data_IF_881533942814
#
_entry.id   IF_881533942814
#
_cell.length_a   1.000
_cell.length_b   1.000
_cell.length_c   1.000
_cell.angle_alpha   90.00
_cell.angle_beta   90.00
_cell.angle_gamma   90.00
#
_symmetry.space_group_name_H-M   'P 1'
#
loop_
_entity.id
_entity.type
_entity.pdbx_description
1 polymer ?
#
# COMPACT_ATOMS: atom_id res chain seq x y z
N UNK A 1 -9.94 15.72 -12.42
CA UNK A 1 -11.43 14.38 -12.05
C UNK A 1 -11.89 15.35 -11.50
N UNK A 2 -12.73 16.08 -11.39
CA UNK A 2 -14.05 17.55 -11.07
C UNK A 2 -15.43 17.30 -11.47
N UNK A 3 -16.21 15.93 -10.94
CA UNK A 3 -17.60 15.93 -11.21
C UNK A 3 -18.11 14.87 -10.50
N UNK A 4 -17.67 13.21 -10.19
CA UNK A 4 -18.44 12.57 -9.91
C UNK A 4 -17.64 11.71 -8.82
N UNK A 5 -16.78 12.45 -7.98
CA UNK A 5 -16.37 11.60 -6.66
C UNK A 5 -15.11 10.28 -7.42
N UNK A 6 -14.69 9.68 -6.54
CA UNK A 6 -14.36 8.30 -6.81
C UNK A 6 -15.01 7.21 -7.67
N UNK A 7 -14.46 7.52 -9.10
CA UNK A 7 -14.72 6.46 -10.05
C UNK A 7 -13.94 5.42 -10.79
N UNK A 8 -12.59 5.10 -9.80
CA UNK A 8 -11.58 3.95 -10.25
C UNK A 8 -12.43 2.82 -8.89
N UNK A 9 -11.37 1.64 -9.17
CA UNK A 9 -11.45 0.47 -8.62
C UNK A 9 -11.26 0.87 -7.07
N UNK A 10 -11.58 0.27 -5.86
CA UNK A 10 -11.40 0.43 -4.57
C UNK A 10 -9.75 0.37 -4.41
N UNK A 11 -9.04 0.63 -3.50
CA UNK A 11 -7.79 0.58 -2.80
C UNK A 11 -8.01 -0.29 -1.98
N UNK A 12 -6.54 -1.36 -2.37
CA UNK A 12 -6.03 -2.21 -1.27
C UNK A 12 -5.51 -1.52 -0.52
N UNK A 13 -5.94 -2.03 0.82
CA UNK A 13 -5.48 -1.63 2.67
C UNK A 13 -4.88 -2.97 3.32
N UNK A 14 -3.69 -2.97 3.66
CA UNK A 14 -3.69 -3.82 4.71
C UNK A 14 -3.39 -3.82 6.27
N UNK A 15 -4.44 -4.01 7.03
CA UNK A 15 -3.78 -4.07 8.63
C UNK A 15 -2.74 -4.63 9.03
N UNK A 16 -1.82 -3.71 8.90
CA UNK A 16 -0.16 -4.66 9.84
C UNK A 16 -0.10 -4.55 11.32
N UNK A 17 0.19 -5.50 11.66
CA UNK A 17 0.42 -6.22 13.74
C UNK A 17 0.40 -4.83 14.37
N UNK A 18 0.91 -3.66 14.28
CA UNK A 18 0.88 -2.73 15.24
C UNK A 18 -0.61 -1.89 15.00
N UNK A 19 -1.89 -2.18 14.39
CA UNK A 19 -2.71 -1.87 14.66
C UNK A 19 -3.35 -0.96 13.26
N UNK A 20 -2.30 -0.56 12.30
CA UNK A 20 -2.67 0.78 11.42
C UNK A 20 -2.49 -0.13 9.97
N UNK A 21 -3.70 0.74 9.19
CA UNK A 21 -3.72 0.25 7.41
C UNK A 21 -2.37 1.15 7.10
N UNK A 22 -2.03 0.40 6.10
CA UNK A 22 -0.93 0.51 4.83
C UNK A 22 -1.08 0.08 3.41
N UNK A 23 -1.72 0.97 2.68
CA UNK A 23 -1.69 0.84 1.23
C UNK A 23 -0.73 0.40 0.36
N UNK A 24 -1.28 -0.62 -0.16
CA UNK A 24 -0.54 -1.03 -1.56
C UNK A 24 -0.22 -0.15 -2.70
N UNK A 25 -1.53 0.47 -2.92
CA UNK A 25 -1.69 1.33 -4.40
C UNK A 25 -1.73 2.50 -3.82
N UNK A 26 -0.06 3.16 -3.23
CA UNK A 26 0.26 4.04 -2.79
C UNK A 26 -0.14 5.64 -4.47
N UNK A 27 -0.32 4.57 -5.66
CA UNK A 27 -0.26 6.11 -6.54
C UNK A 27 -1.95 6.68 -6.38
N UNK A 28 -2.74 5.70 -6.17
CA UNK A 28 -3.99 6.07 -6.54
C UNK A 28 -4.57 6.75 -5.13
N UNK A 29 -3.97 6.11 -4.45
CA UNK A 29 -3.77 7.42 -2.80
C UNK A 29 -2.98 8.78 -2.77
N UNK A 30 -1.68 8.98 -3.90
CA UNK A 30 -1.21 10.25 -4.27
C UNK A 30 -2.64 10.86 -4.59
N UNK A 31 -3.02 10.33 -5.52
CA UNK A 31 -3.82 11.10 -6.78
C UNK A 31 -5.23 11.38 -6.36
N UNK A 32 -5.66 10.55 -5.34
CA UNK A 32 -6.81 10.63 -4.86
C UNK A 32 -6.78 12.00 -3.71
N UNK A 33 -5.73 12.16 -2.94
CA UNK A 33 -5.60 13.47 -1.95
C UNK A 33 -4.75 14.51 -2.29
N UNK A 34 -4.35 14.76 -4.00
CA UNK A 34 -4.14 15.93 -4.32
C UNK A 34 -5.83 16.08 -5.16
N UNK A 35 -6.50 15.55 -5.30
CA UNK A 35 -8.08 15.83 -5.99
C UNK A 35 -8.63 16.51 -5.07
N UNK A 36 -8.60 16.02 -3.55
CA UNK A 36 -9.51 15.60 -2.53
C UNK A 36 -10.80 15.18 -2.40
N UNK A 37 -10.58 14.16 -2.86
CA UNK A 37 -11.64 13.20 -2.89
C UNK A 37 -11.66 12.12 -1.78
N UNK A 38 -12.89 11.18 -1.44
CA UNK A 38 -12.85 10.17 -0.88
C UNK A 38 -13.24 9.19 -1.68
N UNK A 39 -12.27 7.68 -1.10
CA UNK A 39 -11.97 6.62 -1.95
C UNK A 39 -12.47 5.89 -0.75
N UNK A 40 -12.91 4.27 -1.70
CA UNK A 40 -13.55 3.60 -0.85
C UNK A 40 -11.88 2.30 -0.87
N UNK A 41 -11.81 1.59 0.12
CA UNK A 41 -10.55 0.75 0.67
C UNK A 41 -11.27 -0.62 0.79
N UNK A 42 -10.79 -1.68 0.43
CA UNK A 42 -11.03 -2.94 0.76
C UNK A 42 -9.86 -3.19 1.80
N UNK A 43 -10.55 -3.60 2.71
CA UNK A 43 -9.34 -3.89 3.85
C UNK A 43 -9.37 -5.54 4.30
N UNK A 44 -8.00 -5.68 3.95
CA UNK A 44 -6.75 -7.58 4.32
C UNK A 44 -6.10 -7.53 5.45
N UNK A 45 -6.35 -8.25 6.46
CA UNK A 45 -5.62 -8.97 7.36
C UNK A 45 -3.84 -8.94 6.78
N UNK A 46 -2.76 -8.36 7.56
CA UNK A 46 -1.47 -9.36 7.14
C UNK A 46 -1.41 -10.30 6.97
N UNK A 47 -2.32 -11.75 7.60
CA UNK A 47 -1.76 -13.28 7.37
C UNK A 47 -3.03 -13.37 6.26
N UNK A 48 -3.88 -12.56 6.13
CA UNK A 48 -4.70 -12.92 4.54
C UNK A 48 -4.22 -13.10 2.93
N UNK A 49 -4.01 -14.80 2.62
CA UNK A 49 -3.59 -15.21 1.64
C UNK A 49 -3.56 -13.91 0.40
N UNK A 50 -2.26 -14.07 0.01
CA UNK A 50 -2.42 -13.17 -1.45
C UNK A 50 -2.78 -13.86 -2.76
N UNK A 51 -3.85 -12.89 -3.33
CA UNK A 51 -4.24 -13.65 -4.81
C UNK A 51 -3.23 -13.62 -5.95
N UNK A 52 -3.07 -15.17 -6.44
CA UNK A 52 -1.96 -15.30 -7.75
C UNK A 52 -1.87 -14.40 -8.96
N UNK A 53 -2.90 -13.56 -8.70
CA UNK A 53 -2.57 -12.03 -9.80
C UNK A 53 -1.98 -11.23 -9.21
N UNK A 54 -1.67 -11.15 -8.09
CA UNK A 54 -0.75 -10.21 -7.46
C UNK A 54 0.49 -10.58 -7.15
N UNK A 55 0.91 -11.94 -7.32
CA UNK A 55 2.10 -12.59 -6.74
C UNK A 55 3.40 -12.11 -8.01
N UNK A 56 3.21 -11.98 -8.94
CA UNK A 56 4.14 -11.69 -10.00
C UNK A 56 4.39 -10.29 -9.54
N UNK A 57 3.58 -9.42 -9.42
CA UNK A 57 3.07 -7.46 -9.44
C UNK A 57 3.94 -7.27 -7.96
N UNK A 58 3.97 -7.67 -6.99
CA UNK A 58 4.66 -7.87 -6.05
C UNK A 58 5.98 -8.67 -5.61
N UNK A 59 5.95 -9.84 -6.41
CA UNK A 59 7.41 -9.89 -6.34
C UNK A 59 8.84 -9.58 -6.48
N UNK A 60 10.02 -9.39 -5.69
CA UNK A 60 10.84 -8.91 -6.00
C UNK A 60 12.25 -9.92 -5.89
N UNK A 61 13.17 -9.39 -5.89
CA UNK A 61 15.01 -9.89 -5.91
C UNK A 61 15.18 -10.50 -4.80
N UNK A 62 14.04 -10.01 -3.65
CA UNK A 62 14.35 -10.57 -1.77
C UNK A 62 13.32 -11.90 -1.83
N UNK A 63 12.43 -11.81 -2.35
CA UNK A 63 11.48 -12.69 -2.46
C UNK A 63 10.10 -12.57 -2.90
N UNK A 64 8.98 -13.62 -2.66
CA UNK A 64 7.92 -13.73 -3.37
C UNK A 64 6.65 -13.78 -2.35
N UNK A 65 5.84 -13.00 -2.22
CA UNK A 65 4.94 -12.67 -1.44
C UNK A 65 4.15 -13.78 -1.38
N UNK A 66 3.29 -14.89 -0.16
CA UNK A 66 2.34 -15.55 0.01
C UNK A 66 0.92 -14.91 0.54
N UNK A 67 1.62 -13.62 1.70
CA UNK A 67 0.19 -12.43 1.76
C UNK A 67 0.68 -11.60 1.86
N UNK A 68 -0.64 -10.74 2.01
CA UNK A 68 -0.73 -9.12 1.93
C UNK A 68 0.34 -8.72 2.95
N UNK A 69 0.19 -8.88 3.93
CA UNK A 69 1.54 -8.25 5.01
C UNK A 69 2.74 -8.41 4.46
N UNK A 70 3.22 -9.48 3.94
CA UNK A 70 4.93 -10.00 3.20
C UNK A 70 5.02 -9.26 2.16
N UNK A 71 3.74 -9.19 1.00
CA UNK A 71 3.73 -7.81 -0.01
C UNK A 71 4.32 -6.90 0.17
N UNK A 72 3.66 -6.20 1.54
CA UNK A 72 4.16 -4.40 2.20
C UNK A 72 5.66 -4.91 2.47
N UNK A 73 5.69 -5.63 3.03
CA UNK A 73 7.38 -5.35 3.88
C UNK A 73 7.97 -5.62 2.81
N UNK A 74 7.95 -6.48 1.79
CA UNK A 74 8.69 -6.46 0.63
C UNK A 74 8.54 -4.89 0.04
N UNK A 75 7.79 -4.31 -0.47
CA UNK A 75 7.17 -2.92 -1.25
C UNK A 75 8.26 -1.88 0.15
N UNK A 76 7.96 -1.89 1.21
CA UNK A 76 8.90 -1.14 2.21
C UNK A 76 10.58 -1.47 2.09
N UNK A 77 10.41 -2.97 2.39
CA UNK A 77 12.14 -3.04 1.67
C UNK A 77 12.91 -2.77 0.65
N UNK A 78 12.24 -2.18 -0.32
CA UNK A 78 12.43 -1.63 -1.75
C UNK A 78 12.76 -0.42 -1.46
N UNK A 79 12.26 0.58 -0.32
CA UNK A 79 12.71 1.65 -0.60
C UNK A 79 13.86 2.17 -0.01
N UNK A 80 14.01 3.66 -0.19
CA UNK A 80 15.44 3.45 0.79
C UNK A 80 15.92 3.36 2.10
N UNK A 81 16.82 3.44 2.43
CA UNK A 81 17.65 2.52 3.69
C UNK A 81 16.56 3.42 4.68
N UNK A 82 16.64 4.82 4.43
CA UNK A 82 16.45 5.55 5.96
C UNK A 82 15.01 5.72 5.91
N UNK A 83 14.05 5.17 5.44
CA UNK A 83 12.69 5.22 5.03
C UNK A 83 12.60 4.47 5.49
N UNK A 84 12.70 3.10 4.95
CA UNK A 84 12.68 1.59 5.62
C UNK A 84 13.07 1.06 7.20
N UNK A 85 14.24 1.77 7.54
CA UNK A 85 14.36 1.76 8.56
C UNK A 85 13.78 2.27 9.84
N UNK A 86 13.13 3.20 9.64
CA UNK A 86 11.83 3.75 10.81
C UNK A 86 10.64 3.66 10.60
N UNK A 87 10.37 2.93 9.14
CA UNK A 87 9.05 2.91 9.10
C UNK A 87 8.95 1.04 8.70
N UNK A 88 8.75 0.54 9.16
CA UNK A 88 8.61 -0.82 8.87
C UNK A 88 7.24 -1.28 8.26
N UNK A 89 6.43 -0.52 8.89
CA UNK A 89 5.30 -1.00 8.07
C UNK A 89 4.40 0.05 7.35
N UNK A 90 5.16 0.66 7.07
CA UNK A 90 4.77 2.33 6.21
C UNK A 90 4.91 3.39 7.34
N UNK A 91 4.12 4.53 6.57
CA UNK A 91 4.11 5.93 7.04
C UNK A 91 2.76 6.37 7.06
N UNK A 92 1.83 6.96 7.24
CA UNK A 92 0.71 7.60 7.76
C UNK A 92 1.12 9.34 6.63
N UNK A 93 2.12 9.58 7.18
CA UNK A 93 2.60 10.80 6.60
C UNK A 93 3.32 10.40 5.22
N UNK A 94 3.17 10.91 3.63
CA UNK A 94 3.97 11.43 2.73
C UNK A 94 4.99 12.08 3.07
N UNK A 95 6.46 11.55 2.71
CA UNK A 95 7.26 12.09 2.35
C UNK A 95 7.21 13.46 1.42
N UNK A 96 6.71 14.40 1.91
CA UNK A 96 6.98 15.65 0.65
C UNK A 96 8.06 15.37 -0.64
N UNK A 97 7.88 14.70 -1.99
CA UNK A 97 8.75 14.55 -2.77
C UNK A 97 8.91 16.38 -3.32
N UNK A 98 9.73 16.64 -2.63
CA UNK A 98 10.14 17.67 -3.26
C UNK A 98 10.82 17.92 -4.67
#
# INVERSE_FOLDING_TARGET
>A
MKANGWQGDPIDVVEMPDGIYTTIDNTCVVSAREAGINVEANVHGYNDPLPSEYIERFTTKKGVPKTWGEAIELRVGKQKASFRNGNPYGKLEMETIK
#
